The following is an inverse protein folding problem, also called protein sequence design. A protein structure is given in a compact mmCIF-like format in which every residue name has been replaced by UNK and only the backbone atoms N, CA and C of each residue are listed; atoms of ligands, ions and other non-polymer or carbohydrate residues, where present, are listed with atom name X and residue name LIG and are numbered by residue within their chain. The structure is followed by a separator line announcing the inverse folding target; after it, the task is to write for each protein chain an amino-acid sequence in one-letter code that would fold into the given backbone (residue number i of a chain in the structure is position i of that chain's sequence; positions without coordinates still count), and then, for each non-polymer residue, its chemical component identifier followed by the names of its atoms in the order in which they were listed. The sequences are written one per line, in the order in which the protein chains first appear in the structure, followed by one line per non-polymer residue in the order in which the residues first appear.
data_IF_633973969714
#
_entry.id   IF_633973969714
#
_cell.length_a   1.000
_cell.length_b   1.000
_cell.length_c   1.000
_cell.angle_alpha   90.00
_cell.angle_beta   90.00
_cell.angle_gamma   90.00
#
_symmetry.space_group_name_H-M   'P 1'
#
loop_
_entity.id
_entity.type
_entity.pdbx_description
1 polymer ?
#
# COMPACT_ATOMS: atom_id res chain seq x y z
N UNK A 1 -5.87 -4.41 23.26
CA UNK A 1 -5.72 -4.56 21.66
C UNK A 1 -4.07 -5.23 21.39
N UNK A 2 -4.21 -6.64 20.70
CA UNK A 2 -2.90 -6.75 20.21
C UNK A 2 -2.60 -6.75 18.91
N UNK A 3 -3.37 -5.29 18.28
CA UNK A 3 -3.07 -5.25 16.83
C UNK A 3 -3.67 -3.47 17.07
N UNK A 4 -3.02 -3.24 16.50
CA UNK A 4 -3.65 -1.77 16.04
C UNK A 4 -3.45 -1.41 14.19
N UNK A 5 -4.63 -1.32 13.34
CA UNK A 5 -4.85 -1.04 12.14
C UNK A 5 -5.12 0.50 12.28
N UNK A 6 -4.13 0.93 11.22
CA UNK A 6 -4.08 2.10 11.08
C UNK A 6 -4.41 2.44 9.39
N UNK A 7 -5.78 3.37 8.69
CA UNK A 7 -6.05 3.77 7.49
C UNK A 7 -5.16 5.28 7.40
N UNK A 8 -4.29 4.74 5.95
CA UNK A 8 -3.84 6.87 6.02
C UNK A 8 -4.89 7.23 5.16
N UNK A 9 -5.02 8.44 5.18
CA UNK A 9 -6.49 8.94 4.53
C UNK A 9 -5.67 10.88 4.43
N UNK A 10 -4.46 10.61 3.84
CA UNK A 10 -4.30 11.88 3.56
C UNK A 10 -4.06 11.92 2.37
N UNK A 11 -4.25 13.37 1.66
CA UNK A 11 -4.24 13.33 0.28
C UNK A 11 -3.22 14.03 -0.07
N UNK A 12 -2.56 15.08 0.67
CA UNK A 12 -1.25 15.88 0.10
C UNK A 12 0.09 14.83 0.71
N UNK A 13 0.59 14.94 -0.20
CA UNK A 13 1.74 13.86 -0.91
C UNK A 13 2.99 14.14 0.15
N UNK A 14 3.19 15.43 1.22
CA UNK A 14 3.71 15.80 2.25
C UNK A 14 3.53 14.97 3.81
N UNK A 15 1.79 14.72 3.82
CA UNK A 15 1.69 14.15 4.55
C UNK A 15 1.45 12.71 4.55
N UNK A 16 1.22 12.00 3.67
CA UNK A 16 1.27 10.61 3.41
C UNK A 16 2.83 9.93 4.31
N UNK A 17 3.68 10.33 4.81
CA UNK A 17 4.63 9.49 6.10
C UNK A 17 3.77 9.81 7.15
N UNK A 18 3.22 10.39 7.69
CA UNK A 18 2.37 10.75 8.72
C UNK A 18 2.35 9.24 9.54
N UNK A 19 1.11 8.53 9.16
CA UNK A 19 0.69 7.69 9.35
C UNK A 19 1.63 6.39 9.64
N UNK A 20 2.49 6.01 9.20
CA UNK A 20 3.76 5.14 9.04
C UNK A 20 4.70 5.53 10.54
N UNK A 21 4.69 7.45 10.28
CA UNK A 21 5.82 7.67 11.33
C UNK A 21 5.09 7.63 12.96
N UNK A 22 4.06 7.59 12.85
CA UNK A 22 3.02 7.44 14.01
C UNK A 22 2.94 6.13 14.36
N UNK A 23 2.11 5.23 13.55
CA UNK A 23 2.46 3.63 14.28
C UNK A 23 3.24 2.92 13.80
N UNK A 24 4.54 2.97 13.50
CA UNK A 24 5.66 2.16 13.12
C UNK A 24 5.39 1.10 12.56
N UNK A 25 4.41 0.81 11.60
CA UNK A 25 3.88 -0.29 11.38
C UNK A 25 5.01 -1.79 10.81
N UNK A 26 4.55 -2.96 10.87
CA UNK A 26 5.82 -4.16 10.92
C UNK A 26 4.84 -4.47 9.42
N UNK A 27 3.54 -4.02 9.45
CA UNK A 27 3.36 -4.30 7.65
C UNK A 27 2.45 -3.35 7.38
N UNK A 28 2.87 -2.78 5.95
CA UNK A 28 2.37 -1.68 5.58
C UNK A 28 1.66 -2.34 4.18
N UNK A 29 -0.27 -1.62 4.04
CA UNK A 29 -0.62 -2.04 3.00
C UNK A 29 -0.87 -1.39 1.92
N UNK A 30 -0.76 -1.75 0.56
CA UNK A 30 -1.38 -0.56 -0.07
C UNK A 30 -1.90 -1.64 -1.60
N UNK A 31 -3.30 -0.95 -0.99
CA UNK A 31 -4.66 -1.40 -1.25
C UNK A 31 -4.70 -1.46 -3.25
N UNK A 32 -4.49 0.10 -3.87
CA UNK A 32 -4.32 0.22 -5.31
C UNK A 32 -4.00 1.67 -5.28
N UNK A 33 -3.71 1.89 -6.63
CA UNK A 33 -3.04 3.10 -6.87
C UNK A 33 -3.80 3.95 -8.14
N UNK A 34 -5.48 4.27 -8.07
CA UNK A 34 -6.06 4.52 -8.98
C UNK A 34 -6.00 6.05 -9.03
N UNK A 35 -6.37 6.53 -10.24
CA UNK A 35 -6.91 8.16 -10.29
C UNK A 35 -7.19 8.62 -9.15
N UNK A 36 -7.28 9.48 -8.06
CA UNK A 36 -7.60 10.28 -7.47
C UNK A 36 -7.23 11.84 -7.39
N UNK A 37 -7.64 12.70 -6.61
CA UNK A 37 -7.02 14.27 -5.97
C UNK A 37 -5.94 14.92 -7.58
N UNK A 38 -6.52 14.78 -8.74
CA UNK A 38 -5.46 15.45 -9.72
C UNK A 38 -4.93 16.39 -9.62
N UNK A 39 -6.05 17.53 -8.99
CA UNK A 39 -5.28 18.94 -8.09
C UNK A 39 -4.34 18.53 -7.64
N UNK A 40 -4.10 17.62 -6.90
CA UNK A 40 -3.36 17.41 -5.83
C UNK A 40 -1.93 16.81 -6.00
N UNK A 41 -2.50 15.55 -6.78
CA UNK A 41 -0.94 14.67 -7.31
C UNK A 41 -0.71 14.35 -8.73
N UNK A 42 -1.57 15.86 -9.73
CA UNK A 42 -0.81 15.08 -10.87
C UNK A 42 -2.00 14.33 -11.57
N UNK A 43 -2.56 14.33 -13.31
CA UNK A 43 -2.61 14.23 -14.17
C UNK A 43 -2.27 13.12 -14.80
N UNK A 44 -1.40 12.82 -14.37
CA UNK A 44 -0.63 11.18 -15.37
C UNK A 44 -1.10 10.29 -14.93
N UNK A 45 -1.14 8.81 -15.22
CA UNK A 45 -1.49 7.65 -14.89
C UNK A 45 -1.02 7.20 -13.61
N UNK A 46 0.77 7.56 -13.56
CA UNK A 46 1.42 7.43 -12.97
C UNK A 46 1.69 8.22 -11.32
N UNK A 47 1.28 9.06 -11.48
CA UNK A 47 1.05 10.30 -10.34
C UNK A 47 0.46 9.27 -9.22
N UNK A 48 -0.51 8.63 -8.94
CA UNK A 48 -1.45 7.89 -7.90
C UNK A 48 -0.25 7.25 -7.03
N UNK A 49 0.90 6.60 -7.87
CA UNK A 49 1.78 5.58 -7.40
C UNK A 49 3.24 6.47 -6.99
N UNK A 50 3.60 7.55 -7.06
CA UNK A 50 4.82 8.86 -6.88
C UNK A 50 4.06 9.24 -5.61
N UNK A 51 2.57 9.74 -5.50
CA UNK A 51 2.00 10.38 -4.20
C UNK A 51 1.53 9.24 -2.99
N UNK A 52 1.45 7.86 -3.04
CA UNK A 52 0.93 7.00 -2.07
C UNK A 52 2.19 6.22 -1.94
N UNK A 53 3.46 6.20 -2.85
CA UNK A 53 4.68 5.80 -2.24
C UNK A 53 5.31 6.65 -1.45
N UNK A 54 5.56 7.70 -1.01
CA UNK A 54 5.65 8.80 0.09
C UNK A 54 5.07 8.04 1.31
N UNK A 55 4.13 7.38 1.49
CA UNK A 55 3.49 7.06 2.83
C UNK A 55 4.23 5.65 3.40
N UNK A 56 4.93 4.81 1.88
CA UNK A 56 5.55 3.80 2.46
C UNK A 56 6.99 4.17 3.25
N UNK A 57 7.24 3.50 4.27
CA UNK A 57 8.69 3.37 5.18
C UNK A 57 9.75 2.86 4.56
N UNK A 58 10.85 3.05 4.73
CA UNK A 58 11.94 2.62 4.47
C UNK A 58 12.29 0.59 4.80
N UNK A 59 12.81 0.20 4.02
CA UNK A 59 13.02 -1.48 4.46
C UNK A 59 11.85 -1.84 5.18
N UNK A 60 10.19 -1.46 4.71
CA UNK A 60 9.21 -1.93 5.17
C UNK A 60 8.31 -3.25 4.39
N UNK A 61 7.82 -3.71 5.25
CA UNK A 61 7.43 -4.94 4.31
C UNK A 61 5.70 -4.62 4.16
N UNK A 62 5.41 -4.99 2.65
CA UNK A 62 4.79 -4.48 1.87
C UNK A 62 3.78 -5.24 1.02
N UNK A 63 2.04 -5.54 1.95
CA UNK A 63 1.24 -6.02 1.38
C UNK A 63 0.74 -5.21 -0.01
N UNK A 64 0.80 -5.95 -1.44
CA UNK A 64 0.03 -4.99 -2.43
C UNK A 64 -0.98 -5.65 -3.22
N UNK A 65 -1.99 -4.91 -3.72
CA UNK A 65 -2.82 -5.07 -4.82
C UNK A 65 -2.27 -5.32 -6.02
N UNK A 66 -2.57 -5.91 -6.41
CA UNK A 66 -2.22 -6.93 -7.94
C UNK A 66 -1.52 -5.87 -8.82
N UNK A 67 -2.31 -4.88 -9.32
CA UNK A 67 -2.00 -3.68 -9.95
C UNK A 67 -0.92 -3.25 -9.47
N UNK A 68 -0.99 -2.96 -8.22
CA UNK A 68 0.42 -2.11 -7.70
C UNK A 68 2.02 -2.97 -7.73
N UNK A 69 1.47 -4.33 -7.74
CA UNK A 69 2.37 -5.28 -7.45
C UNK A 69 2.40 -5.80 -8.99
N UNK A 70 2.03 -5.79 -9.82
CA UNK A 70 2.30 -5.52 -11.45
C UNK A 70 2.85 -4.43 -12.13
N UNK A 71 2.68 -3.16 -11.52
CA UNK A 71 3.29 -2.11 -11.86
C UNK A 71 4.93 -1.97 -11.66
N UNK A 72 5.65 -1.38 -13.00
CA UNK A 72 6.75 -1.60 -13.16
C UNK A 72 7.26 -0.32 -12.24
N UNK A 73 6.82 0.74 -12.27
CA UNK A 73 6.93 1.54 -11.29
C UNK A 73 6.79 1.62 -9.49
N UNK A 74 5.76 0.92 -9.10
CA UNK A 74 5.67 0.50 -7.90
C UNK A 74 6.55 -0.13 -7.60
N UNK A 75 6.82 -1.37 -8.51
CA UNK A 75 8.36 -2.01 -8.35
C UNK A 75 9.12 -1.39 -7.87
N UNK A 76 9.78 -0.55 -9.17
CA UNK A 76 11.00 0.22 -9.22
C UNK A 76 11.02 1.32 -7.05
N UNK A 77 9.96 1.98 -7.30
CA UNK A 77 9.51 2.55 -6.08
C UNK A 77 9.71 1.67 -4.36
N UNK A 78 9.73 0.78 -4.57
CA UNK A 78 9.55 0.07 -3.32
C UNK A 78 10.41 -0.65 -3.39
N UNK A 79 11.51 -0.93 -4.79
CA UNK A 79 13.17 -1.70 -4.60
C UNK A 79 14.21 -0.26 -3.99
N UNK A 80 13.61 0.62 -4.25
CA UNK A 80 14.33 1.77 -3.96
C UNK A 80 14.69 2.38 -2.74
N UNK A 81 13.24 1.70 -2.29
CA UNK A 81 12.75 1.98 0.07
C UNK A 81 13.85 0.75 0.27
N UNK A 82 14.05 -0.38 -0.04
CA UNK A 82 14.50 -1.85 0.47
C UNK A 82 13.83 -2.42 0.49
N UNK A 83 12.33 -2.04 0.42
CA UNK A 83 10.87 -2.94 1.02
C UNK A 83 10.78 -4.59 0.51
N UNK A 84 10.48 -5.29 1.14
CA UNK A 84 9.93 -6.61 0.86
C UNK A 84 8.58 -6.60 0.36
N UNK A 85 8.43 -6.76 -0.48
CA UNK A 85 7.11 -6.67 -1.46
C UNK A 85 6.43 -8.29 -1.31
N UNK A 86 5.05 -8.26 -1.45
CA UNK A 86 4.00 -9.43 -1.03
C UNK A 86 3.05 -9.06 -1.98
N UNK A 87 2.14 -10.04 -2.82
CA UNK A 87 1.16 -9.72 -3.46
C UNK A 87 -0.10 -10.57 -3.26
N UNK A 88 -1.45 -9.85 -3.29
CA UNK A 88 -2.45 -10.55 -3.00
C UNK A 88 -2.80 -11.21 -4.30
N UNK A 89 -3.65 -12.20 -4.41
CA UNK A 89 -4.14 -12.95 -5.52
C UNK A 89 -4.80 -12.23 -6.82
N UNK A 90 -3.82 -12.56 -8.03
CA UNK A 90 -4.67 -11.91 -9.29
C UNK A 90 -6.18 -12.66 -9.22
N UNK A 91 -7.38 -11.92 -10.48
CA UNK A 91 -7.69 -12.06 -10.63
C UNK A 91 -9.56 -12.39 -10.39
N UNK A 92 -9.69 -11.80 -9.02
CA UNK A 92 -10.73 -11.33 -8.21
C UNK A 92 -10.81 -9.94 -8.65
N UNK A 93 -12.61 -10.17 -8.88
CA UNK A 93 -12.77 -8.61 -9.53
C UNK A 93 -14.11 -7.77 -7.91
N UNK A 94 -14.54 -8.72 -7.18
CA UNK A 94 -15.50 -8.49 -6.52
C UNK A 94 -14.78 -7.69 -5.22
N UNK A 95 -14.67 -6.69 -4.75
CA UNK A 95 -14.66 -5.64 -3.98
C UNK A 95 -14.46 -6.36 -2.47
N UNK A 96 -15.53 -7.29 -2.07
CA UNK A 96 -15.27 -7.80 -0.76
C UNK A 96 -14.41 -8.87 -0.64
N UNK A 97 -14.38 -9.45 -1.96
CA UNK A 97 -13.18 -10.61 -2.42
C UNK A 97 -12.15 -10.09 -2.06
N UNK A 98 -11.93 -9.28 -2.87
CA UNK A 98 -10.29 -8.49 -2.58
C UNK A 98 -9.80 -8.00 -1.39
N UNK A 99 -10.72 -7.32 -0.50
CA UNK A 99 -10.49 -6.99 0.97
C UNK A 99 -10.33 -8.25 1.74
N UNK A 100 -11.09 -9.22 1.64
CA UNK A 100 -11.39 -10.70 2.26
C UNK A 100 -9.48 -11.28 2.27
N UNK A 101 -9.10 -11.32 0.97
CA UNK A 101 -7.81 -11.78 0.65
C UNK A 101 -6.39 -10.68 1.45
N UNK A 102 -6.67 -9.27 1.29
CA UNK A 102 -5.53 -8.89 2.00
C UNK A 102 -5.65 -8.82 3.83
N UNK A 103 -7.00 -9.35 4.14
CA UNK A 103 -7.17 -9.85 5.60
C UNK A 103 -6.36 -11.11 5.63
N UNK A 104 -7.16 -11.96 4.76
CA UNK A 104 -6.19 -13.24 5.08
C UNK A 104 -4.85 -13.02 5.01
N UNK A 105 -4.36 -12.25 4.33
CA UNK A 105 -3.00 -12.45 3.60
C UNK A 105 -2.35 -11.76 4.75
N UNK A 106 -2.70 -10.60 5.29
CA UNK A 106 -2.37 -9.99 6.51
C UNK A 106 -1.99 -10.55 7.68
N UNK A 107 -2.97 -11.61 7.91
CA UNK A 107 -2.89 -12.70 8.66
C UNK A 107 -2.13 -13.78 8.85
N UNK A 108 -1.74 -14.26 7.97
CA UNK A 108 -0.49 -15.10 7.22
C UNK A 108 0.54 -14.68 7.70
N UNK A 109 0.64 -13.58 6.95
CA UNK A 109 2.18 -12.49 7.51
C UNK A 109 2.34 -12.50 8.83
N UNK A 110 1.70 -12.15 9.73
CA UNK A 110 1.78 -12.28 11.61
C UNK A 110 1.58 -13.63 12.03
N UNK A 111 1.51 -14.61 11.11
CA UNK A 111 1.21 -16.02 12.03
C UNK A 111 -0.27 -16.34 12.33
N UNK A 112 -1.45 -15.18 11.87
CA UNK A 112 -2.30 -15.32 12.58
C UNK A 112 -3.49 -16.26 11.51
N UNK A 113 -3.76 -17.41 12.01
CA UNK A 113 -4.86 -18.64 11.18
C UNK A 113 -6.36 -18.37 11.18
#
# INVERSE_FOLDING_TARGET
AEAVVLENSAVTPELQPLAARWLDPTLTIWTNARRDHEDVWGWDEEAPLYALARGIPQGAKVLCGFDVASSSTAKRLLEQKGCEVLSVRNGLVDPVMISKSFIREACRVHGIE
#
